data_IF_965438999684
#
_entry.id   IF_965438999684
#
_cell.length_a   1.000
_cell.length_b   1.000
_cell.length_c   1.000
_cell.angle_alpha   90.00
_cell.angle_beta   90.00
_cell.angle_gamma   90.00
#
_symmetry.space_group_name_H-M   'P 1'
#
loop_
_entity.id
_entity.type
_entity.pdbx_description
1 polymer ?
#
# COMPACT_ATOMS: atom_id res chain seq x y z
N UNK A 1 -12.13 -10.32 15.55
CA UNK A 1 -11.68 -10.40 14.58
C UNK A 1 -9.93 -10.42 14.71
N UNK A 2 -9.33 -10.41 15.95
CA UNK A 2 -7.49 -10.57 16.64
C UNK A 2 -6.94 -10.03 15.44
N UNK A 3 -7.09 -9.13 14.63
CA UNK A 3 -5.89 -8.32 14.04
C UNK A 3 -5.04 -7.47 14.91
N UNK A 4 -3.91 -7.99 14.49
CA UNK A 4 -2.80 -6.49 14.58
C UNK A 4 -2.91 -5.75 13.70
N UNK A 5 -3.26 -4.20 13.82
CA UNK A 5 -3.20 -3.31 12.86
C UNK A 5 -2.51 -2.04 13.43
N UNK A 6 -1.76 -1.80 12.22
CA UNK A 6 -1.19 -0.66 12.16
C UNK A 6 -2.38 0.88 11.45
N UNK A 7 -2.60 1.63 11.45
CA UNK A 7 -3.04 3.04 11.18
C UNK A 7 -2.61 4.06 11.39
N UNK A 8 -2.40 4.29 10.45
CA UNK A 8 -1.74 5.43 9.42
C UNK A 8 -2.69 6.63 8.71
N UNK A 9 -2.21 8.01 9.06
CA UNK A 9 -3.19 9.22 8.36
C UNK A 9 -2.06 10.20 8.08
N UNK A 10 -2.42 10.71 6.55
CA UNK A 10 -1.83 11.91 5.99
C UNK A 10 -0.49 11.76 6.07
N UNK A 11 -0.04 10.08 5.28
CA UNK A 11 1.38 10.00 5.34
C UNK A 11 2.41 10.94 3.93
N UNK A 12 3.68 11.13 4.04
CA UNK A 12 4.01 11.40 2.99
C UNK A 12 4.82 10.09 2.10
N UNK A 13 5.04 10.22 1.25
CA UNK A 13 5.64 9.11 0.71
C UNK A 13 6.78 8.43 1.19
N UNK A 14 7.61 9.07 1.89
CA UNK A 14 8.79 8.23 2.73
C UNK A 14 7.86 7.46 4.11
N UNK A 15 6.95 8.02 4.48
CA UNK A 15 6.35 7.61 5.88
C UNK A 15 5.19 6.58 4.79
N UNK A 16 4.90 6.77 4.20
CA UNK A 16 4.25 5.03 3.17
C UNK A 16 5.06 3.70 2.84
N UNK A 17 6.34 4.37 2.26
CA UNK A 17 7.22 3.79 2.37
C UNK A 17 7.96 2.68 3.96
N UNK A 18 8.42 3.38 4.56
CA UNK A 18 8.00 2.88 6.04
C UNK A 18 7.24 1.97 6.58
N UNK A 19 5.84 2.68 6.82
CA UNK A 19 4.36 2.26 7.05
C UNK A 19 4.57 0.86 6.52
N UNK A 20 4.50 0.58 4.95
CA UNK A 20 4.78 -0.79 4.22
C UNK A 20 5.93 -1.52 4.63
N UNK A 21 7.27 -0.90 4.90
CA UNK A 21 8.39 -1.69 5.65
C UNK A 21 7.70 -2.08 7.12
N UNK A 22 7.54 -1.67 8.10
CA UNK A 22 6.63 -1.61 9.24
C UNK A 22 5.66 -3.20 9.19
N UNK A 23 4.85 -2.82 8.03
CA UNK A 23 3.83 -3.64 8.22
C UNK A 23 4.37 -5.09 7.51
N UNK A 24 4.83 -5.44 6.38
CA UNK A 24 6.05 -6.14 5.76
C UNK A 24 6.67 -7.32 6.66
N UNK A 25 7.47 -6.72 7.98
CA UNK A 25 8.06 -7.19 9.12
C UNK A 25 6.92 -8.01 9.63
N UNK A 26 6.11 -7.58 9.70
CA UNK A 26 4.74 -8.10 10.87
C UNK A 26 4.19 -9.74 9.94
N UNK A 27 4.38 -9.98 8.75
CA UNK A 27 4.02 -10.76 8.07
C UNK A 27 4.83 -12.02 7.99
N UNK A 28 3.94 -13.19 7.80
CA UNK A 28 4.86 -14.58 8.22
C UNK A 28 3.86 -15.47 7.27
N UNK A 29 3.99 -16.64 7.04
CA UNK A 29 3.52 -17.14 6.08
C UNK A 29 2.47 -17.91 6.92
N UNK A 30 2.21 -18.15 8.27
CA UNK A 30 0.88 -18.51 8.85
C UNK A 30 -0.01 -17.54 9.56
N UNK A 31 -0.25 -16.03 9.07
CA UNK A 31 -0.94 -15.19 9.33
C UNK A 31 -1.60 -14.69 7.53
N UNK A 32 -2.79 -14.03 8.22
CA UNK A 32 -3.96 -13.35 7.17
C UNK A 32 -3.36 -12.22 7.06
N UNK A 33 -2.77 -11.43 6.09
CA UNK A 33 -2.55 -10.07 5.59
C UNK A 33 -3.79 -9.68 5.01
N UNK A 34 -3.92 -8.44 5.53
CA UNK A 34 -4.82 -7.27 5.25
C UNK A 34 -4.22 -5.89 4.77
N UNK A 35 -4.33 -5.50 4.01
CA UNK A 35 -4.07 -3.92 3.83
C UNK A 35 -5.01 -3.07 2.94
N UNK A 36 -5.58 -1.72 3.59
CA UNK A 36 -6.96 -0.97 3.25
C UNK A 36 -6.32 0.50 3.05
N UNK A 37 -6.18 0.95 1.95
CA UNK A 37 -5.98 2.24 1.59
C UNK A 37 -6.98 3.42 1.55
N UNK A 38 -7.57 4.46 1.58
CA UNK A 38 -8.16 5.28 1.22
C UNK A 38 -7.83 6.76 1.28
N UNK A 39 -7.48 7.13 -0.18
CA UNK A 39 -7.37 8.31 -0.84
C UNK A 39 -7.05 8.46 -2.29
N UNK A 40 -6.39 9.53 -2.21
CA UNK A 40 -5.99 9.41 -4.29
C UNK A 40 -5.51 8.48 -4.74
N UNK A 41 -5.96 8.21 -5.78
CA UNK A 41 -4.53 7.18 -6.50
C UNK A 41 -5.23 7.45 -8.13
N UNK A 42 -4.37 6.71 -8.73
CA UNK A 42 -4.56 6.76 -10.14
C UNK A 42 -4.06 5.12 -10.97
N UNK A 43 -4.51 5.11 -11.99
CA UNK A 43 -4.15 4.07 -12.90
C UNK A 43 -3.26 4.15 -13.79
N UNK A 44 -2.11 3.87 -14.10
CA UNK A 44 -1.24 3.91 -15.40
C UNK A 44 -1.10 2.52 -15.91
N UNK A 45 -1.20 2.68 -17.07
CA UNK A 45 -0.74 0.75 -17.77
C UNK A 45 -1.02 -0.71 -17.32
N UNK A 46 -2.75 -0.89 -16.42
CA UNK A 46 -2.76 -1.69 -15.39
C UNK A 46 -2.26 -1.63 -13.53
N UNK A 47 -1.15 -0.54 -14.00
CA UNK A 47 -0.71 -0.34 -12.61
C UNK A 47 -1.92 0.46 -11.44
N UNK A 48 -2.04 -0.06 -10.50
CA UNK A 48 -2.56 0.81 -9.71
C UNK A 48 -1.67 1.80 -8.47
N UNK A 49 -1.78 2.89 -8.42
CA UNK A 49 -0.99 3.67 -8.18
C UNK A 49 -1.01 4.63 -6.63
N UNK A 50 -1.02 4.48 -5.74
CA UNK A 50 -1.21 5.01 -4.26
C UNK A 50 -0.25 6.72 -4.16
N UNK A 51 -0.99 7.48 -4.01
CA UNK A 51 -0.75 9.17 -4.33
C UNK A 51 -0.27 9.83 -2.83
N UNK A 52 0.41 10.03 -1.93
CA UNK A 52 0.83 10.75 -1.04
C UNK A 52 0.06 11.77 -1.01
N UNK A 53 0.65 12.44 0.32
CA UNK A 53 -0.36 14.21 0.64
C UNK A 53 0.79 14.93 0.56
N UNK A 54 2.26 14.54 0.63
CA UNK A 54 3.38 15.50 -0.09
C UNK A 54 3.56 15.40 -1.90
N UNK A 55 2.64 14.74 -2.47
CA UNK A 55 2.86 14.82 -4.06
C UNK A 55 2.64 16.40 -4.46
N UNK A 56 3.34 16.63 -5.34
CA UNK A 56 3.55 18.18 -6.09
C UNK A 56 1.83 18.43 -6.79
N UNK A 57 1.49 19.43 -7.10
CA UNK A 57 0.26 19.53 -7.67
C UNK A 57 0.75 18.72 -9.16
N UNK A 58 1.59 19.06 -9.91
CA UNK A 58 1.83 18.22 -11.21
C UNK A 58 2.54 16.63 -10.96
N UNK A 59 2.73 16.46 -10.09
CA UNK A 59 2.75 14.61 -9.84
C UNK A 59 2.75 14.01 -10.43
N UNK A 60 4.03 12.97 -10.83
CA UNK A 60 4.32 12.08 -11.50
C UNK A 60 4.09 10.47 -11.00
N UNK A 61 4.43 9.62 -12.17
CA UNK A 61 4.41 8.21 -11.39
C UNK A 61 5.24 7.93 -10.35
N UNK A 62 6.57 8.83 -10.17
CA UNK A 62 7.59 8.59 -9.44
C UNK A 62 7.28 8.85 -7.87
N UNK A 63 6.38 9.85 -7.71
CA UNK A 63 6.10 10.67 -6.45
C UNK A 63 4.95 9.49 -6.11
N UNK A 64 3.99 8.36 -6.56
CA UNK A 64 2.96 7.86 -6.13
C UNK A 64 3.85 6.38 -5.76
N UNK A 65 3.17 5.70 -5.21
CA UNK A 65 3.53 4.18 -4.27
C UNK A 65 2.75 3.47 -5.15
N UNK A 66 3.54 2.37 -6.09
CA UNK A 66 3.25 0.82 -6.85
C UNK A 66 2.57 -0.01 -6.10
N UNK A 67 1.50 0.08 -6.29
CA UNK A 67 0.49 -1.15 -5.50
C UNK A 67 1.10 -2.23 -5.82
N UNK A 68 1.95 -2.81 -7.40
CA UNK A 68 2.15 -4.06 -7.89
C UNK A 68 3.38 -4.15 -6.85
N UNK A 69 4.22 -3.59 -6.76
CA UNK A 69 5.05 -3.80 -5.77
C UNK A 69 4.72 -4.08 -4.79
N UNK A 70 4.29 -3.69 -3.56
CA UNK A 70 3.66 -4.30 -2.45
C UNK A 70 3.27 -5.58 -2.92
N UNK A 71 2.45 -6.20 -3.44
CA UNK A 71 1.97 -7.36 -4.18
C UNK A 71 2.94 -7.95 -4.15
N UNK A 72 4.01 -7.89 -4.84
CA UNK A 72 5.69 -8.78 -4.93
C UNK A 72 6.13 -8.50 -3.60
N UNK A 73 6.13 -8.20 -2.64
CA UNK A 73 6.03 -7.66 -1.30
C UNK A 73 5.78 -9.01 -0.56
N UNK A 74 4.43 -8.78 -1.02
CA UNK A 74 3.46 -10.27 0.12
C UNK A 74 3.59 -11.41 -0.83
N UNK A 75 3.47 -11.86 -2.10
CA UNK A 75 4.15 -12.85 -2.48
C UNK A 75 5.18 -13.77 -1.82
N UNK A 76 6.48 -12.88 -1.76
CA UNK A 76 7.47 -13.00 -0.99
C UNK A 76 7.19 -13.55 0.59
N UNK A 77 6.34 -12.98 1.22
CA UNK A 77 5.98 -13.53 2.74
C UNK A 77 5.06 -14.54 2.82
N UNK A 78 4.80 -14.68 1.57
CA UNK A 78 3.68 -16.38 1.59
C UNK A 78 2.40 -16.15 2.50
N UNK A 79 1.63 -14.76 2.60
CA UNK A 79 0.98 -15.24 3.97
C UNK A 79 -0.53 -16.44 3.75
N UNK A 80 -1.07 -16.55 4.35
CA UNK A 80 -2.07 -17.70 3.79
C UNK A 80 -3.38 -17.35 3.14
N UNK A 81 -3.37 -16.26 3.22
CA UNK A 81 -4.70 -15.32 2.43
C UNK A 81 -3.97 -13.38 2.81
N UNK A 82 -4.35 -13.31 1.70
CA UNK A 82 -4.02 -11.73 1.32
C UNK A 82 -5.38 -10.99 1.13
N UNK A 83 -5.96 -9.92 1.42
CA UNK A 83 -6.73 -9.20 1.25
C UNK A 83 -6.41 -7.74 0.92
N UNK A 84 -6.48 -7.06 0.23
CA UNK A 84 -5.80 -5.82 -0.46
C UNK A 84 -7.51 -4.95 -1.18
N UNK A 85 -7.84 -4.04 -0.07
CA UNK A 85 -8.52 -2.48 -0.48
C UNK A 85 -8.45 -1.45 -0.76
N UNK A 86 -8.57 -1.15 -1.88
CA UNK A 86 -8.13 0.28 -2.94
C UNK A 86 -9.19 1.22 -2.76
N UNK A 87 -9.47 1.88 -2.10
CA UNK A 87 -10.32 2.69 -2.01
C UNK A 87 -10.13 4.21 -2.04
N UNK A 88 -9.84 4.52 -3.79
CA UNK A 88 -9.49 5.36 -4.60
C UNK A 88 -10.07 5.80 -5.58
N UNK A 89 -10.17 6.63 -6.00
CA UNK A 89 -10.24 7.23 -7.49
C UNK A 89 -8.89 6.54 -8.65
N UNK A 90 -9.79 5.96 -9.70
CA UNK A 90 -9.15 5.49 -10.86
C UNK A 90 -8.91 5.91 -12.15
N UNK A 91 -8.43 7.39 -11.84
CA UNK A 91 -8.39 8.48 -12.86
C UNK A 91 -7.41 8.36 -13.61
#
# INVERSE_FOLDING_TARGET
>A
MGYNVLSLGNLTRNEMVRGIGEYMNLLSEDCYAFFYYAGHGFELNGKHYLLPVDAPADWKQEDAICVQWMLELLWKAKPKMTVMILDMCRV
#
